data_IF_508025184734
#
_entry.id   IF_508025184734
#
_cell.length_a   1.000
_cell.length_b   1.000
_cell.length_c   1.000
_cell.angle_alpha   90.00
_cell.angle_beta   90.00
_cell.angle_gamma   90.00
#
_symmetry.space_group_name_H-M   'P 1'
#
loop_
_entity.id
_entity.type
_entity.pdbx_description
1 polymer ?
#
# COMPACT_ATOMS: atom_id res chain seq x y z
N UNK A 1 -0.79 15.16 62.53
CA UNK A 1 -0.26 15.26 61.22
C UNK A 1 0.31 14.72 60.46
N UNK A 2 -0.08 13.05 60.65
CA UNK A 2 0.54 12.29 59.75
C UNK A 2 -0.51 11.89 58.60
N UNK A 3 -1.52 12.11 58.84
CA UNK A 3 -2.49 11.84 57.91
C UNK A 3 -2.80 12.52 56.63
N UNK A 4 -2.43 14.31 56.61
CA UNK A 4 -2.40 14.89 55.89
C UNK A 4 -1.40 14.89 54.60
N UNK A 5 -0.13 14.53 55.40
CA UNK A 5 1.05 14.25 54.73
C UNK A 5 0.61 12.61 53.84
N UNK A 6 0.24 11.88 53.92
CA UNK A 6 -0.05 10.51 53.53
C UNK A 6 -0.77 10.25 52.22
N UNK A 7 -1.83 11.55 52.77
CA UNK A 7 -2.69 11.32 51.72
C UNK A 7 -2.29 12.67 50.41
N UNK A 8 -1.74 13.27 50.90
CA UNK A 8 -0.31 14.19 50.10
C UNK A 8 0.35 13.49 49.17
N UNK A 9 1.27 12.65 49.31
CA UNK A 9 1.90 11.70 49.30
C UNK A 9 1.64 10.61 48.24
N UNK A 10 0.46 9.89 48.73
CA UNK A 10 -0.39 9.22 48.06
C UNK A 10 -1.24 9.52 46.37
N UNK A 11 -1.76 11.22 46.50
CA UNK A 11 -2.41 11.84 45.39
C UNK A 11 -1.01 11.85 44.54
N UNK A 12 0.05 12.76 44.98
CA UNK A 12 1.00 13.21 44.57
C UNK A 12 1.34 11.71 43.79
N UNK A 13 1.43 10.17 44.28
CA UNK A 13 1.81 9.01 43.53
C UNK A 13 1.45 8.39 42.07
N UNK A 14 -0.31 8.68 43.08
CA UNK A 14 -1.20 8.18 42.08
C UNK A 14 -1.17 9.08 40.68
N UNK A 15 -0.91 10.48 40.92
CA UNK A 15 -0.92 11.67 39.45
C UNK A 15 0.33 11.41 38.44
N UNK A 16 1.77 11.14 39.24
CA UNK A 16 2.82 10.82 38.66
C UNK A 16 2.66 9.27 38.37
N UNK A 17 1.92 8.37 38.43
CA UNK A 17 1.33 6.91 38.13
C UNK A 17 0.62 7.05 36.49
N UNK A 18 -0.40 7.88 37.03
CA UNK A 18 -1.32 8.26 35.76
C UNK A 18 -0.81 8.82 34.58
N UNK A 19 0.10 10.11 35.65
CA UNK A 19 1.18 10.33 33.80
C UNK A 19 2.16 9.85 33.60
N UNK A 20 2.67 8.87 34.23
CA UNK A 20 3.29 8.13 33.37
C UNK A 20 2.71 6.67 32.46
N UNK A 21 1.87 6.29 33.23
CA UNK A 21 0.79 5.63 32.51
C UNK A 21 0.20 6.28 31.02
N UNK A 22 -0.06 7.40 30.57
CA UNK A 22 -0.67 8.35 29.71
C UNK A 22 0.86 8.44 29.03
N UNK A 23 1.97 8.88 29.09
CA UNK A 23 3.03 8.96 28.83
C UNK A 23 3.53 7.53 27.77
N UNK A 24 3.07 6.71 28.83
CA UNK A 24 3.71 5.27 27.43
C UNK A 24 2.45 4.75 26.87
N UNK A 25 1.12 5.20 27.23
CA UNK A 25 0.44 4.91 26.13
C UNK A 25 0.56 5.43 24.62
N UNK A 26 1.05 6.82 25.20
CA UNK A 26 1.24 7.94 24.00
C UNK A 26 2.32 7.32 22.74
N UNK A 27 2.90 6.95 23.38
CA UNK A 27 4.63 6.41 22.91
C UNK A 27 4.39 5.02 22.39
N UNK A 28 3.51 3.98 22.65
CA UNK A 28 2.91 2.88 22.26
C UNK A 28 2.25 3.38 20.96
N UNK A 29 1.36 3.70 21.53
CA UNK A 29 0.01 4.33 20.20
C UNK A 29 1.16 5.23 18.70
N UNK A 30 2.05 6.27 19.21
CA UNK A 30 3.17 6.69 18.23
C UNK A 30 4.21 5.68 16.97
N UNK A 31 4.33 4.70 18.43
CA UNK A 31 5.07 3.92 17.88
C UNK A 31 4.34 2.22 16.79
N UNK A 32 3.24 2.68 17.41
CA UNK A 32 2.30 1.30 16.66
C UNK A 32 1.84 1.88 15.29
N UNK A 33 1.62 2.97 14.98
CA UNK A 33 1.29 4.18 14.07
C UNK A 33 2.30 4.42 13.41
N UNK A 34 3.83 4.56 13.41
CA UNK A 34 5.34 4.25 12.40
C UNK A 34 5.50 3.06 12.13
N UNK A 35 4.84 1.97 12.68
CA UNK A 35 5.22 0.59 11.93
C UNK A 35 4.41 0.52 11.10
N UNK A 36 2.59 0.64 10.92
CA UNK A 36 1.83 0.38 10.19
C UNK A 36 2.15 1.61 9.04
N UNK A 37 2.77 2.33 9.10
CA UNK A 37 3.14 3.68 7.99
C UNK A 37 4.46 3.11 7.29
N UNK A 38 5.32 2.63 8.24
CA UNK A 38 6.68 1.98 7.24
C UNK A 38 5.96 0.74 6.71
N UNK A 39 5.29 -0.75 7.01
CA UNK A 39 4.61 -1.51 6.61
C UNK A 39 4.20 -1.02 4.99
N UNK A 40 2.79 0.30 5.29
CA UNK A 40 2.27 0.09 3.94
C UNK A 40 3.23 0.43 2.91
N UNK A 41 4.34 1.78 3.55
CA UNK A 41 5.23 2.37 2.10
C UNK A 41 6.00 1.00 1.83
N UNK A 42 6.69 -0.22 2.51
CA UNK A 42 7.25 -0.83 2.20
C UNK A 42 6.55 -2.06 1.24
N UNK A 43 5.43 -2.34 1.21
CA UNK A 43 4.14 -3.06 0.36
C UNK A 43 3.79 -2.16 -0.63
N UNK A 44 3.67 -0.70 -0.22
CA UNK A 44 3.55 -0.24 -1.93
C UNK A 44 4.51 -0.44 -2.54
N UNK A 45 6.09 -0.55 -2.13
CA UNK A 45 7.27 -1.10 -3.25
C UNK A 45 7.24 -1.94 -3.87
N UNK A 46 6.72 -3.35 -3.15
CA UNK A 46 6.76 -4.72 -3.07
C UNK A 46 5.83 -4.91 -3.93
N UNK A 47 4.56 -4.11 -4.46
CA UNK A 47 3.73 -3.91 -5.49
C UNK A 47 4.00 -3.29 -6.48
N UNK A 48 4.49 -2.26 -6.87
CA UNK A 48 4.99 -1.92 -7.84
C UNK A 48 5.89 -2.58 -8.45
N UNK A 49 7.28 -3.73 -7.57
CA UNK A 49 7.93 -4.28 -7.94
C UNK A 49 7.85 -5.36 -8.95
N UNK A 50 6.19 -5.86 -8.62
CA UNK A 50 6.39 -7.15 -8.88
C UNK A 50 4.70 -6.19 -9.50
N UNK A 51 4.15 -5.58 -9.95
CA UNK A 51 3.10 -5.03 -10.94
C UNK A 51 3.01 -5.91 -11.81
N UNK A 52 4.33 -5.84 -12.68
CA UNK A 52 4.78 -6.37 -14.37
C UNK A 52 3.99 -8.25 -14.07
N UNK A 53 4.37 -8.51 -13.24
CA UNK A 53 4.15 -10.14 -12.39
C UNK A 53 2.53 -10.57 -12.56
N UNK A 54 1.98 -9.42 -11.52
CA UNK A 54 0.76 -9.45 -10.97
C UNK A 54 -0.36 -9.47 -12.14
N UNK A 55 -0.10 -8.85 -12.90
CA UNK A 55 -0.89 -8.52 -14.81
C UNK A 55 -0.76 -9.60 -15.30
N UNK A 56 0.57 -10.16 -15.47
CA UNK A 56 0.73 -11.27 -16.78
C UNK A 56 -0.05 -12.74 -15.69
N UNK A 57 0.19 -12.57 -14.39
CA UNK A 57 -0.38 -13.74 -13.60
C UNK A 57 -2.43 -13.75 -13.50
N UNK A 58 -2.75 -12.22 -13.43
CA UNK A 58 -3.96 -12.42 -13.55
C UNK A 58 -4.64 -12.36 -15.02
N UNK A 59 -3.85 -12.18 -15.99
CA UNK A 59 -4.53 -12.60 -17.11
C UNK A 59 -4.01 -14.43 -17.63
N UNK A 60 -3.16 -14.67 -17.12
CA UNK A 60 -3.69 -16.26 -16.73
C UNK A 60 -4.48 -16.94 -15.65
N UNK A 61 -4.49 -16.36 -15.04
CA UNK A 61 -6.60 -16.89 -13.94
C UNK A 61 -7.00 -16.76 -14.81
N UNK A 62 -7.53 -15.48 -15.64
CA UNK A 62 -8.60 -15.50 -16.47
C UNK A 62 -9.20 -16.18 -17.16
N UNK A 63 -7.96 -16.54 -18.30
CA UNK A 63 -8.12 -17.72 -18.98
C UNK A 63 -8.28 -19.40 -18.41
N UNK A 64 -7.70 -19.36 -16.82
CA UNK A 64 -8.20 -20.45 -16.06
C UNK A 64 -9.29 -20.74 -15.43
N UNK A 65 -10.12 -19.36 -14.85
CA UNK A 65 -10.95 -19.70 -14.75
C UNK A 65 -12.13 -19.62 -16.24
N UNK A 66 -11.83 -19.22 -17.01
CA UNK A 66 -12.55 -19.33 -18.58
C UNK A 66 -12.79 -21.21 -18.29
N UNK A 67 -11.52 -21.62 -18.14
CA UNK A 67 -11.71 -23.42 -18.48
C UNK A 67 -12.26 -23.75 -17.40
N UNK A 68 -11.90 -23.88 -16.21
CA UNK A 68 -12.70 -24.20 -15.21
C UNK A 68 -14.03 -24.17 -15.03
N UNK A 69 -14.78 -22.94 -15.39
CA UNK A 69 -16.54 -22.70 -15.94
C UNK A 69 -16.82 -23.98 -17.10
N UNK A 70 -16.14 -23.63 -18.36
CA UNK A 70 -16.17 -24.49 -19.25
C UNK A 70 -16.27 -26.31 -18.49
N UNK A 71 -15.32 -26.45 -17.84
CA UNK A 71 -15.27 -28.11 -17.10
C UNK A 71 -16.18 -27.84 -15.97
N UNK A 72 -16.64 -27.28 -15.42
CA UNK A 72 -17.83 -27.45 -14.43
C UNK A 72 -19.14 -27.50 -15.27
N UNK A 73 -19.42 -26.72 -16.35
CA UNK A 73 -20.35 -27.33 -17.03
C UNK A 73 -20.44 -28.70 -17.23
N UNK A 74 -19.63 -29.21 -17.87
CA UNK A 74 -19.44 -30.77 -18.02
C UNK A 74 -19.46 -31.30 -16.74
N UNK A 75 -18.74 -31.04 -15.27
CA UNK A 75 -18.34 -31.76 -13.96
C UNK A 75 -19.95 -31.11 -13.53
N UNK A 76 -20.80 -30.52 -13.46
CA UNK A 76 -22.21 -30.79 -12.67
C UNK A 76 -23.31 -31.65 -13.61
N UNK A 77 -22.86 -32.04 -14.88
CA UNK A 77 -23.58 -33.36 -15.03
C UNK A 77 -23.06 -34.83 -14.15
N UNK A 78 -21.76 -34.57 -13.44
CA UNK A 78 -21.46 -35.62 -12.64
C UNK A 78 -20.75 -35.43 -11.16
N UNK A 79 -20.64 -35.03 -10.09
CA UNK A 79 -20.76 -33.91 -9.02
C UNK A 79 -19.65 -32.75 -8.37
N UNK A 80 -20.13 -31.96 -7.53
CA UNK A 80 -19.86 -31.10 -6.52
C UNK A 80 -18.50 -31.89 -5.38
N UNK A 81 -16.93 -30.68 -6.12
CA UNK A 81 -15.70 -30.71 -5.06
C UNK A 81 -15.78 -29.25 -4.84
N UNK A 82 -15.53 -29.45 -3.58
CA UNK A 82 -15.06 -28.49 -2.52
C UNK A 82 -13.72 -28.11 -2.98
N UNK A 83 -12.49 -28.44 -3.19
CA UNK A 83 -11.28 -28.25 -3.40
C UNK A 83 -11.33 -27.36 -4.65
N UNK A 84 -12.17 -27.13 -5.88
CA UNK A 84 -12.13 -26.64 -6.62
C UNK A 84 -12.94 -25.24 -6.62
N UNK A 85 -13.78 -25.13 -5.82
CA UNK A 85 -14.35 -24.16 -5.19
C UNK A 85 -13.30 -22.62 -4.39
N UNK A 86 -12.78 -23.75 -3.50
CA UNK A 86 -11.41 -22.98 -2.83
C UNK A 86 -10.37 -22.35 -3.76
N UNK A 87 -9.93 -22.94 -4.78
CA UNK A 87 -9.29 -22.49 -5.90
C UNK A 87 -9.57 -21.46 -6.29
N UNK A 88 -10.60 -21.56 -7.01
CA UNK A 88 -11.30 -20.63 -7.54
C UNK A 88 -11.49 -19.12 -7.16
N UNK A 89 -12.34 -19.15 -5.78
CA UNK A 89 -11.97 -18.40 -4.63
C UNK A 89 -10.43 -17.51 -4.87
N UNK A 90 -9.78 -18.37 -4.49
CA UNK A 90 -8.16 -17.61 -4.37
C UNK A 90 -7.76 -16.89 -5.51
N UNK A 91 -8.22 -17.23 -6.65
CA UNK A 91 -7.78 -16.82 -7.67
C UNK A 91 -9.15 -15.49 -8.41
N UNK A 92 -9.98 -15.87 -7.74
CA UNK A 92 -10.81 -14.26 -8.08
C UNK A 92 -10.08 -13.04 -6.93
N UNK A 93 -9.63 -13.87 -6.10
CA UNK A 93 -8.93 -12.48 -4.91
C UNK A 93 -7.99 -11.58 -5.30
N UNK A 94 -7.32 -12.82 -6.12
CA UNK A 94 -5.78 -12.37 -6.55
C UNK A 94 -6.58 -11.38 -7.88
N UNK A 95 -7.38 -11.69 -8.38
CA UNK A 95 -7.74 -11.03 -9.82
C UNK A 95 -8.36 -9.64 -9.30
N UNK A 96 -9.21 -9.43 -8.38
CA UNK A 96 -9.50 -8.25 -7.35
C UNK A 96 -9.06 -7.73 -7.06
N UNK A 97 -7.75 -7.99 -6.80
CA UNK A 97 -6.31 -6.82 -6.18
C UNK A 97 -5.80 -6.63 -7.50
N UNK A 98 -5.73 -7.17 -8.36
CA UNK A 98 -4.78 -6.58 -9.47
C UNK A 98 -5.45 -5.20 -9.88
N UNK A 99 -7.13 -5.73 -10.60
CA UNK A 99 -8.06 -4.57 -10.62
C UNK A 99 -7.82 -3.57 -9.81
N UNK A 100 -7.73 -3.32 -8.46
CA UNK A 100 -7.86 -2.45 -7.33
C UNK A 100 -6.37 -1.69 -7.43
N UNK A 101 -5.55 -2.49 -7.39
CA UNK A 101 -3.97 -1.94 -7.93
C UNK A 101 -3.90 -0.85 -9.46
N UNK A 102 -4.50 -1.65 -10.35
CA UNK A 102 -4.35 -0.71 -11.74
C UNK A 102 -5.01 0.28 -11.14
N UNK A 103 -6.64 0.64 -10.75
CA UNK A 103 -7.63 1.61 -10.29
C UNK A 103 -6.86 2.55 -9.76
N UNK A 104 -5.98 1.96 -8.97
CA UNK A 104 -5.65 2.93 -7.98
C UNK A 104 -4.22 3.62 -8.90
N UNK A 105 -3.41 2.90 -9.28
CA UNK A 105 -2.24 3.47 -10.50
C UNK A 105 -3.03 4.70 -11.18
N UNK A 106 -4.04 4.45 -11.89
CA UNK A 106 -5.05 5.55 -12.90
C UNK A 106 -5.53 7.12 -11.98
N UNK A 107 -5.85 6.45 -10.59
CA UNK A 107 -6.32 7.38 -9.76
C UNK A 107 -4.82 8.38 -9.67
N UNK A 108 -3.72 7.94 -8.96
CA UNK A 108 -2.50 8.59 -9.22
C UNK A 108 -2.52 9.33 -10.41
N UNK A 109 -2.42 8.91 -11.60
CA UNK A 109 -2.14 9.46 -12.68
C UNK A 109 -2.66 10.25 -13.12
N UNK A 110 -4.06 10.63 -12.62
CA UNK A 110 -5.31 11.55 -13.04
C UNK A 110 -5.00 13.39 -12.07
N UNK A 111 -4.03 12.46 -10.53
CA UNK A 111 -4.06 13.38 -10.00
C UNK A 111 -2.73 13.70 -10.37
N UNK A 112 -1.52 13.51 -10.19
CA UNK A 112 -0.77 14.27 -10.45
C UNK A 112 -0.90 15.14 -12.28
N UNK A 113 -1.74 14.91 -13.12
CA UNK A 113 -1.95 15.51 -14.27
C UNK A 113 -2.75 16.72 -13.65
N UNK A 114 -3.94 16.87 -12.73
CA UNK A 114 -4.44 17.58 -12.49
C UNK A 114 -4.24 18.58 -11.37
N UNK A 115 -2.79 18.37 -11.01
CA UNK A 115 -2.05 19.15 -10.41
C UNK A 115 -1.25 20.13 -10.72
N UNK A 116 -1.91 20.73 -11.74
CA UNK A 116 -0.63 21.26 -12.81
C UNK A 116 1.06 21.54 -12.31
N UNK A 117 1.54 20.85 -10.89
CA UNK A 117 3.09 20.76 -11.08
C UNK A 117 3.76 19.63 -12.04
N UNK A 118 4.51 20.35 -12.49
CA UNK A 118 5.23 19.50 -13.45
C UNK A 118 6.38 18.34 -13.00
N UNK A 119 6.82 18.44 -11.18
CA UNK A 119 7.18 17.51 -10.50
C UNK A 119 6.46 16.35 -10.51
N UNK A 120 4.92 16.19 -10.19
CA UNK A 120 4.08 15.64 -10.21
C UNK A 120 3.55 14.22 -11.19
N UNK A 121 3.72 15.44 -12.28
CA UNK A 121 3.34 14.63 -13.41
C UNK A 121 4.89 13.99 -14.22
N UNK A 122 6.16 14.47 -13.10
CA UNK A 122 7.50 13.84 -13.55
C UNK A 122 7.25 12.81 -12.61
N UNK A 123 6.57 12.89 -11.63
CA UNK A 123 6.59 11.32 -11.01
C UNK A 123 5.50 9.94 -11.09
N UNK A 124 4.93 10.59 -11.55
CA UNK A 124 4.13 9.33 -12.13
C UNK A 124 4.60 8.60 -13.86
N UNK A 125 5.57 9.68 -14.55
CA UNK A 125 6.22 9.27 -15.88
C UNK A 125 7.51 7.97 -15.53
N UNK A 126 8.11 8.67 -14.09
CA UNK A 126 9.27 7.71 -13.72
C UNK A 126 7.94 6.72 -13.14
N UNK A 127 7.47 6.33 -12.32
CA UNK A 127 6.52 5.70 -11.81
C UNK A 127 6.34 4.41 -13.30
N UNK A 128 5.55 5.20 -14.03
CA UNK A 128 4.84 4.35 -15.18
C UNK A 128 6.30 3.25 -16.06
N UNK A 129 7.21 4.63 -16.38
CA UNK A 129 8.78 4.05 -16.87
C UNK A 129 9.00 2.59 -16.63
N UNK A 130 9.46 2.72 -15.03
CA UNK A 130 10.14 1.83 -14.13
C UNK A 130 9.17 0.67 -14.07
N UNK A 131 7.84 0.75 -13.56
CA UNK A 131 7.04 -0.24 -12.89
C UNK A 131 6.02 -1.17 -14.31
N UNK A 132 5.50 0.36 -14.56
CA UNK A 132 4.28 -0.08 -15.35
C UNK A 132 3.96 -0.36 -16.89
N UNK A 133 5.15 0.33 -17.74
CA UNK A 133 5.22 -0.03 -18.63
C UNK A 133 5.54 -1.28 -19.10
N UNK A 134 5.10 -1.86 -20.54
CA UNK A 134 5.61 -3.24 -20.72
C UNK A 134 7.17 -3.22 -20.87
N UNK A 135 8.10 -2.49 -21.31
CA UNK A 135 9.39 -2.69 -21.19
C UNK A 135 9.44 -1.98 -19.89
N UNK A 136 10.80 -2.67 -18.89
CA UNK A 136 10.84 -1.93 -18.10
C UNK A 136 12.51 -0.83 -18.40
N UNK A 137 12.66 0.53 -17.96
CA UNK A 137 13.11 1.18 -18.03
C UNK A 137 14.56 1.04 -16.86
N UNK A 138 15.53 1.50 -17.41
CA UNK A 138 16.82 1.61 -16.22
C UNK A 138 16.59 2.92 -15.73
N UNK A 139 17.15 3.18 -14.56
CA UNK A 139 17.32 4.45 -13.77
C UNK A 139 18.04 5.48 -14.14
N UNK A 140 19.19 5.31 -15.23
CA UNK A 140 19.71 5.83 -15.60
C UNK A 140 18.83 6.85 -16.80
N UNK A 141 18.36 6.25 -17.72
CA UNK A 141 17.59 6.39 -18.80
C UNK A 141 16.89 7.11 -18.61
N UNK A 142 15.68 6.68 -17.84
CA UNK A 142 15.07 7.47 -17.27
C UNK A 142 15.27 9.17 -16.47
N UNK A 143 16.25 9.36 -15.54
CA UNK A 143 17.57 10.25 -15.40
C UNK A 143 17.71 10.89 -16.60
N UNK A 144 18.05 10.59 -17.69
CA UNK A 144 18.40 11.55 -18.94
C UNK A 144 17.19 11.60 -19.69
N UNK A 145 16.25 10.81 -20.02
CA UNK A 145 15.23 11.52 -20.28
C UNK A 145 14.21 13.10 -19.66
N UNK A 146 14.07 12.60 -18.37
CA UNK A 146 13.50 14.12 -17.55
C UNK A 146 15.02 14.70 -17.61
N UNK A 147 16.15 14.52 -18.03
CA UNK A 147 17.16 15.88 -17.73
C UNK A 147 17.62 16.12 -16.08
N UNK A 148 17.21 14.99 -15.63
CA UNK A 148 17.59 15.14 -13.97
C UNK A 148 18.47 13.98 -13.21
N UNK A 149 19.34 14.53 -11.98
CA UNK A 149 19.95 13.39 -11.44
C UNK A 149 19.58 12.24 -11.37
N UNK A 150 19.81 10.83 -11.07
CA UNK A 150 19.94 9.53 -10.62
C UNK A 150 18.98 9.95 -8.92
N UNK A 151 19.43 10.70 -8.28
CA UNK A 151 19.17 11.15 -6.90
C UNK A 151 17.98 11.32 -6.83
N UNK A 152 17.51 12.47 -7.85
CA UNK A 152 16.52 13.01 -7.91
C UNK A 152 15.13 12.01 -8.79
N UNK A 153 15.35 11.34 -9.46
CA UNK A 153 14.71 9.72 -9.98
C UNK A 153 14.27 9.08 -8.50
N UNK A 154 15.30 8.61 -7.26
CA UNK A 154 15.03 7.83 -5.94
C UNK A 154 14.35 8.77 -5.20
N UNK A 155 14.42 9.90 -5.44
CA UNK A 155 13.21 10.80 -4.14
C UNK A 155 12.11 11.01 -4.85
N UNK A 156 12.02 10.92 -6.29
CA UNK A 156 10.72 11.09 -7.26
C UNK A 156 9.68 9.69 -6.62
N UNK A 157 10.21 8.62 -7.12
CA UNK A 157 10.28 7.22 -6.67
C UNK A 157 9.67 7.24 -5.36
N UNK A 158 10.79 7.57 -4.09
CA UNK A 158 9.78 7.46 -2.46
C UNK A 158 8.55 8.50 -1.96
N UNK A 159 8.91 9.55 -3.08
CA UNK A 159 7.36 10.60 -3.29
C UNK A 159 6.14 10.41 -3.57
N UNK A 160 6.45 9.81 -4.56
CA UNK A 160 5.10 8.75 -5.68
C UNK A 160 4.84 7.36 -4.62
N UNK A 161 5.56 6.78 -4.30
CA UNK A 161 5.15 5.60 -3.03
C UNK A 161 4.50 6.51 -2.12
N UNK A 162 4.75 7.17 -1.66
CA UNK A 162 3.89 7.65 -0.39
C UNK A 162 2.70 8.18 -0.77
N UNK A 163 2.52 8.72 -1.89
CA UNK A 163 1.12 9.42 -2.48
C UNK A 163 -0.01 7.93 -2.55
N UNK A 164 0.94 6.83 -3.64
CA UNK A 164 0.39 5.72 -3.39
C UNK A 164 -0.10 4.99 -2.59
N UNK A 165 1.15 4.65 -1.62
CA UNK A 165 0.59 3.85 -0.02
C UNK A 165 -0.66 4.67 0.58
N UNK A 166 -1.23 5.61 0.30
CA UNK A 166 -2.20 6.50 0.59
C UNK A 166 -3.48 6.25 -0.48
N UNK A 167 -3.20 5.80 -1.65
CA UNK A 167 -4.24 5.47 -2.30
C UNK A 167 -4.27 4.13 -1.87
N UNK A 168 -3.65 3.35 -2.24
CA UNK A 168 -3.90 2.02 -1.80
C UNK A 168 -4.52 0.89 -0.70
N UNK A 169 -3.87 2.07 0.80
CA UNK A 169 -4.52 1.58 1.90
C UNK A 169 -5.07 2.27 2.47
N UNK A 170 -5.66 3.36 2.00
CA UNK A 170 -6.48 4.93 2.61
C UNK A 170 -5.76 5.65 3.48
N UNK A 171 -6.77 6.50 4.18
CA UNK A 171 -6.20 7.99 4.62
C UNK A 171 -5.78 7.77 5.96
N UNK A 172 -6.43 6.25 6.59
CA UNK A 172 -5.62 6.46 7.93
C UNK A 172 -4.15 6.12 8.42
N UNK A 173 -3.49 6.69 7.59
CA UNK A 173 -2.38 7.29 7.07
C UNK A 173 -1.75 8.22 7.16
N UNK A 174 -2.67 9.22 6.54
CA UNK A 174 -2.57 10.79 6.57
C UNK A 174 -2.87 11.54 7.83
N UNK A 175 -2.24 11.98 8.27
CA UNK A 175 -1.93 12.95 9.48
C UNK A 175 -2.46 14.06 8.69
N UNK A 176 -3.38 14.86 8.53
CA UNK A 176 -3.55 16.27 8.79
C UNK A 176 -2.70 17.18 9.75
N UNK A 177 -1.73 17.14 9.46
CA UNK A 177 -0.45 18.27 10.66
C UNK A 177 -1.77 19.16 10.68
N UNK A 178 -2.85 19.27 11.96
CA UNK A 178 -3.51 21.28 11.83
C UNK A 178 -2.58 21.50 13.11
#
# INVERSE_FOLDING_TARGET
>A
MDQQLIEKITKLSAEIAIKAAMDHLEKEKKKQLKVKKDWRLRNTKLLLKNYRSFVSHSRKIENEIELLKRAEVLDELYTEDFAVESIKRSKQRTKVMVEFIRRMLNVYKDMCEQSGKTEEIRRYQIIHALYISEQKQEIEAVAKCHKIDVRTVYRDIKEAVKTLSVLVFGVDGIRLEA
#
